data_IF_419132904920
#
_entry.id   IF_419132904920
#
_cell.length_a   1.000
_cell.length_b   1.000
_cell.length_c   1.000
_cell.angle_alpha   90.00
_cell.angle_beta   90.00
_cell.angle_gamma   90.00
#
_symmetry.space_group_name_H-M   'P 1'
#
loop_
_entity.id
_entity.type
_entity.pdbx_description
1 polymer ?
#
# COMPACT_ATOMS: atom_id res chain seq x y z
N UNK A 1 34.57 9.28 -25.84
CA UNK A 1 33.37 9.59 -25.75
C UNK A 1 33.09 8.35 -24.16
N UNK A 2 32.97 9.00 -23.14
CA UNK A 2 32.91 8.69 -21.85
C UNK A 2 31.16 8.16 -21.92
N UNK A 3 30.87 7.64 -22.13
CA UNK A 3 29.37 6.52 -21.89
C UNK A 3 29.42 6.95 -19.99
N UNK A 4 28.72 7.80 -19.81
CA UNK A 4 28.19 7.94 -18.35
C UNK A 4 27.27 6.60 -18.03
N UNK A 5 27.81 6.08 -17.07
CA UNK A 5 27.44 4.87 -16.42
C UNK A 5 26.00 5.65 -15.34
N UNK A 6 24.76 5.41 -15.73
CA UNK A 6 24.23 5.89 -15.17
C UNK A 6 24.06 5.19 -13.97
N UNK A 7 24.64 5.57 -12.71
CA UNK A 7 24.26 5.13 -11.33
C UNK A 7 22.88 4.62 -11.25
N UNK A 8 21.39 4.00 -12.08
CA UNK A 8 20.53 3.23 -11.54
C UNK A 8 21.06 3.28 -9.61
N UNK A 9 20.56 4.09 -8.93
CA UNK A 9 20.10 3.75 -7.56
C UNK A 9 19.34 2.39 -7.67
N UNK A 10 19.32 1.72 -6.48
CA UNK A 10 18.95 0.49 -6.60
C UNK A 10 17.19 0.27 -6.30
N UNK A 11 16.78 -0.14 -7.43
CA UNK A 11 15.55 -1.05 -7.76
C UNK A 11 15.24 -1.00 -6.49
N UNK A 12 14.47 -0.17 -5.84
CA UNK A 12 13.59 -0.47 -4.64
C UNK A 12 12.60 0.62 -4.54
N UNK A 13 11.60 1.42 -5.56
CA UNK A 13 10.81 2.25 -5.74
C UNK A 13 9.39 1.75 -6.02
N UNK A 14 8.72 2.56 -5.79
CA UNK A 14 7.27 2.52 -5.60
C UNK A 14 6.99 2.72 -6.92
N UNK A 15 6.19 1.96 -8.33
CA UNK A 15 5.92 2.54 -9.68
C UNK A 15 4.91 3.96 -9.39
N UNK A 16 3.80 3.89 -8.48
CA UNK A 16 2.68 5.47 -8.62
C UNK A 16 3.66 6.01 -8.04
N UNK A 17 4.58 6.57 -6.91
CA UNK A 17 4.82 7.71 -6.32
C UNK A 17 6.30 7.64 -6.84
N UNK A 18 7.09 6.70 -7.14
CA UNK A 18 8.42 6.96 -7.31
C UNK A 18 9.72 6.68 -5.91
N UNK A 19 8.61 6.85 -4.89
CA UNK A 19 9.04 6.61 -3.82
C UNK A 19 10.02 5.76 -3.47
N UNK A 20 10.80 5.26 -2.44
CA UNK A 20 11.87 4.27 -1.77
C UNK A 20 10.80 3.67 -1.21
N UNK A 21 10.38 2.23 -1.39
CA UNK A 21 9.82 0.94 -0.69
C UNK A 21 10.32 1.07 0.53
N UNK A 22 10.27 1.62 1.84
CA UNK A 22 10.75 1.08 2.56
C UNK A 22 9.88 0.54 3.87
N UNK A 23 8.63 0.08 3.64
CA UNK A 23 8.03 -0.74 4.63
C UNK A 23 7.66 -1.91 3.26
N UNK A 24 8.15 -2.86 2.94
CA UNK A 24 7.65 -4.22 1.90
C UNK A 24 7.01 -5.23 2.52
N UNK A 25 5.71 -4.69 2.61
CA UNK A 25 4.59 -5.37 2.75
C UNK A 25 3.99 -5.17 1.53
N UNK A 26 3.85 -6.55 0.48
CA UNK A 26 2.77 -6.90 -0.60
C UNK A 26 1.42 -6.18 -0.88
N UNK A 27 0.60 -5.85 -1.63
CA UNK A 27 -0.24 -5.54 -1.46
C UNK A 27 -1.36 -6.72 -0.88
N UNK A 28 -1.22 -8.07 -1.26
CA UNK A 28 -2.20 -8.66 -0.59
C UNK A 28 -1.82 -9.66 0.70
N UNK A 29 -0.58 -9.07 1.31
CA UNK A 29 -0.29 -9.46 2.69
C UNK A 29 -1.03 -8.02 3.29
N UNK A 30 -0.79 -7.17 2.71
CA UNK A 30 -1.49 -5.71 3.53
C UNK A 30 -2.93 -5.96 3.22
N UNK A 31 -3.65 -6.28 2.64
CA UNK A 31 -5.31 -6.01 2.28
C UNK A 31 -5.58 -7.44 3.14
N UNK A 32 -5.09 -7.97 3.30
CA UNK A 32 -5.44 -9.91 4.28
C UNK A 32 -5.63 -8.63 5.51
N UNK A 33 -4.42 -7.92 6.01
CA UNK A 33 -4.59 -7.22 7.57
C UNK A 33 -5.64 -6.27 7.48
N UNK A 34 -5.75 -5.22 6.34
CA UNK A 34 -6.80 -4.36 6.59
C UNK A 34 -8.42 -4.91 5.98
N UNK A 35 -8.22 -5.91 5.92
CA UNK A 35 -9.75 -6.48 5.96
C UNK A 35 -9.85 -6.85 6.88
N UNK A 36 -9.04 -7.57 7.65
CA UNK A 36 -9.33 -8.26 9.17
C UNK A 36 -9.80 -7.18 9.93
N UNK A 37 -9.23 -5.44 10.41
CA UNK A 37 -9.57 -4.96 10.86
C UNK A 37 -10.65 -4.53 10.62
N UNK A 38 -11.14 -4.12 9.16
CA UNK A 38 -12.37 -3.70 8.52
C UNK A 38 -13.40 -4.45 9.16
N UNK A 39 -13.51 -5.55 8.75
CA UNK A 39 -14.33 -7.03 9.07
C UNK A 39 -15.49 -6.84 10.85
N UNK A 40 -14.54 -5.94 11.76
CA UNK A 40 -14.59 -5.88 13.13
C UNK A 40 -15.90 -5.29 12.74
N UNK A 41 -15.85 -3.83 11.93
CA UNK A 41 -16.73 -3.03 11.66
C UNK A 41 -17.72 -3.44 10.68
N UNK A 42 -17.70 -3.76 9.10
CA UNK A 42 -18.32 -4.63 8.48
C UNK A 42 -17.33 -5.62 7.93
N UNK A 43 -18.32 -6.45 7.51
CA UNK A 43 -17.79 -7.68 7.18
C UNK A 43 -17.98 -7.71 5.47
N UNK A 44 -19.11 -7.26 5.11
CA UNK A 44 -19.63 -7.15 3.98
C UNK A 44 -18.60 -6.53 2.93
N UNK A 45 -18.35 -5.17 3.66
CA UNK A 45 -17.25 -4.13 2.92
C UNK A 45 -15.64 -4.94 3.30
N UNK A 46 -15.49 -5.44 4.06
CA UNK A 46 -14.29 -5.90 4.25
C UNK A 46 -13.77 -7.25 2.91
N UNK A 47 -14.78 -7.54 2.77
CA UNK A 47 -14.79 -8.68 1.26
C UNK A 47 -14.70 -8.33 0.11
N UNK A 48 -14.50 -6.68 -0.34
CA UNK A 48 -14.54 -6.14 -1.41
C UNK A 48 -12.99 -5.20 -0.85
N UNK A 49 -12.06 -5.36 0.05
CA UNK A 49 -11.13 -4.88 0.06
C UNK A 49 -10.29 -6.30 -0.64
N UNK A 50 -9.88 -6.15 -1.86
CA UNK A 50 -8.75 -7.12 -3.17
C UNK A 50 -7.29 -6.36 -2.81
N UNK A 51 -6.71 -7.24 -3.16
CA UNK A 51 -5.35 -6.91 -3.65
C UNK A 51 -4.73 -6.69 -4.71
N UNK A 52 -4.20 -6.37 -5.12
CA UNK A 52 -3.34 -5.81 -6.82
C UNK A 52 -1.87 -6.03 -6.51
N UNK A 53 -1.43 -7.59 -7.36
CA UNK A 53 -0.24 -7.95 -7.40
C UNK A 53 0.31 -7.23 -8.71
N UNK A 54 1.45 -6.12 -8.26
CA UNK A 54 1.91 -4.98 -9.39
C UNK A 54 3.46 -5.55 -9.19
N UNK A 55 4.18 -6.41 -10.17
CA UNK A 55 5.95 -6.58 -10.10
C UNK A 55 6.90 -5.40 -9.85
N UNK A 56 7.31 -5.51 -9.07
CA UNK A 56 8.72 -4.95 -8.90
C UNK A 56 10.05 -5.37 -8.57
N UNK A 57 10.77 -4.82 -8.21
CA UNK A 57 12.22 -5.18 -7.74
C UNK A 57 12.37 -4.89 -6.05
N UNK A 58 11.21 -4.71 -5.47
CA UNK A 58 11.29 -5.17 -4.12
C UNK A 58 10.65 -6.48 -3.74
N UNK A 59 11.06 -6.85 -2.49
CA UNK A 59 10.40 -8.23 -2.63
C UNK A 59 9.49 -7.86 -0.90
N UNK A 60 8.27 -8.72 -0.57
CA UNK A 60 7.39 -8.85 -0.31
C UNK A 60 8.51 -9.41 1.55
N UNK A 61 8.59 -8.76 3.20
CA UNK A 61 9.75 -9.15 4.12
C UNK A 61 8.63 -11.11 4.75
N UNK A 62 7.36 -10.76 4.09
CA UNK A 62 6.24 -11.79 4.88
C UNK A 62 6.12 -13.16 4.41
N UNK A 63 6.04 -12.86 2.90
CA UNK A 63 5.48 -13.84 1.98
C UNK A 63 6.57 -13.93 0.80
N UNK A 64 7.90 -13.26 0.82
CA UNK A 64 8.65 -13.36 -0.25
C UNK A 64 8.73 -13.03 -1.99
N UNK A 65 7.24 -12.75 -2.32
CA UNK A 65 6.88 -11.97 -3.40
C UNK A 65 7.43 -10.99 -3.96
N UNK A 66 7.39 -10.62 -5.31
CA UNK A 66 8.01 -9.29 -6.05
C UNK A 66 6.85 -8.39 -5.82
N UNK A 67 7.55 -7.33 -5.33
CA UNK A 67 6.21 -5.85 -5.25
C UNK A 67 6.86 -4.54 -5.95
N UNK A 68 5.74 -3.90 -6.68
CA UNK A 68 6.03 -2.71 -7.08
C UNK A 68 5.57 -1.40 -6.48
N UNK A 69 4.34 -1.36 -5.38
CA UNK A 69 3.60 -0.35 -4.47
C UNK A 69 3.97 -0.36 -3.63
N UNK A 70 4.26 0.72 -3.06
CA UNK A 70 4.68 0.97 -1.41
C UNK A 70 3.15 0.79 -0.68
N UNK A 71 3.19 0.77 0.43
CA UNK A 71 2.31 0.44 1.55
C UNK A 71 1.32 1.76 1.16
N UNK A 72 2.03 2.73 1.71
CA UNK A 72 1.34 4.29 1.66
C UNK A 72 0.29 4.35 0.14
N UNK A 73 0.89 4.78 -0.47
CA UNK A 73 -0.13 4.28 -2.21
C UNK A 73 -1.43 3.42 -2.17
N UNK A 74 -0.88 1.90 -1.78
CA UNK A 74 -1.81 0.90 -1.18
C UNK A 74 -2.96 1.22 -0.56
N UNK A 75 -2.84 1.74 0.82
CA UNK A 75 -3.58 2.42 1.92
C UNK A 75 -4.01 3.48 1.29
N UNK A 76 -3.55 4.31 0.49
CA UNK A 76 -4.42 5.33 0.51
C UNK A 76 -5.39 5.09 -0.92
N UNK A 77 -5.40 4.12 -1.57
CA UNK A 77 -6.38 3.35 -3.06
C UNK A 77 -7.69 3.00 -1.69
N UNK A 78 -7.03 1.95 -0.51
CA UNK A 78 -8.50 1.91 -0.12
C UNK A 78 -8.74 2.56 1.30
N UNK A 79 -7.98 3.19 1.86
CA UNK A 79 -8.87 4.65 2.26
C UNK A 79 -9.63 5.54 1.57
N UNK A 80 -9.88 6.04 0.53
CA UNK A 80 -10.86 6.40 -0.42
C UNK A 80 -11.50 5.48 -0.87
N UNK A 81 -11.45 4.53 -0.69
CA UNK A 81 -12.48 3.34 -0.84
C UNK A 81 -13.49 3.58 0.24
N UNK A 82 -12.93 3.24 1.36
CA UNK A 82 -13.03 3.33 2.78
C UNK A 82 -14.08 4.63 2.77
N UNK A 83 -13.45 5.68 2.26
CA UNK A 83 -14.28 7.23 2.99
C UNK A 83 -15.64 7.06 1.82
N UNK A 84 -15.14 6.37 0.78
CA UNK A 84 -16.46 6.66 -0.52
C UNK A 84 -17.88 5.70 0.05
N UNK A 85 -17.40 4.62 0.76
CA UNK A 85 -18.31 3.73 0.98
C UNK A 85 -18.78 3.49 2.53
N UNK A 86 -17.72 4.13 3.76
CA UNK A 86 -18.18 4.69 5.10
C UNK A 86 -17.49 5.26 5.62
N UNK A 87 -17.32 6.46 5.85
CA UNK A 87 -16.55 7.46 6.42
C UNK A 87 -15.86 7.33 7.71
N UNK A 88 -17.11 6.19 8.77
CA UNK A 88 -16.75 6.46 10.00
C UNK A 88 -15.44 5.21 10.09
N UNK A 89 -15.60 4.35 9.40
CA UNK A 89 -14.50 3.12 9.32
C UNK A 89 -13.35 3.90 8.66
N UNK A 90 -13.43 4.58 7.62
CA UNK A 90 -11.97 5.27 6.98
C UNK A 90 -11.15 6.08 8.06
N UNK A 91 -12.04 7.19 9.26
CA UNK A 91 -11.51 7.86 10.50
C UNK A 91 -10.82 6.41 11.38
N UNK A 92 -11.18 5.52 11.29
CA UNK A 92 -10.68 4.62 12.43
C UNK A 92 -9.19 4.10 11.20
N UNK A 93 -9.55 3.67 10.43
CA UNK A 93 -8.67 2.85 9.13
C UNK A 93 -7.07 4.24 9.71
N UNK A 94 -7.51 4.87 9.35
CA UNK A 94 -5.69 6.18 9.62
C UNK A 94 -5.51 6.23 10.26
N UNK A 95 -6.04 5.76 11.61
CA UNK A 95 -5.33 5.65 13.10
C UNK A 95 -4.68 4.34 12.93
N UNK A 96 -4.35 3.07 12.23
CA UNK A 96 -3.93 1.77 12.44
C UNK A 96 -3.07 2.03 10.81
N UNK A 97 -3.49 2.07 9.98
CA UNK A 97 -2.80 2.33 8.57
C UNK A 97 -2.73 3.78 7.85
N UNK A 98 -1.85 4.39 8.75
CA UNK A 98 -1.46 5.80 8.34
C UNK A 98 -0.32 5.75 7.43
N UNK A 99 0.68 5.05 7.88
CA UNK A 99 1.47 5.03 6.20
C UNK A 99 2.07 6.24 5.51
N UNK A 100 1.77 7.38 6.70
CA UNK A 100 2.08 9.00 5.59
C UNK A 100 0.60 9.40 5.50
N UNK A 101 -0.52 8.75 5.17
CA UNK A 101 -1.34 8.96 4.58
C UNK A 101 -1.98 10.57 5.18
N UNK A 102 -2.25 11.11 6.46
CA UNK A 102 -2.53 11.70 7.37
C UNK A 102 -1.81 13.04 6.53
N UNK A 103 -0.28 13.37 5.86
CA UNK A 103 -0.02 14.20 4.76
C UNK A 103 -0.90 14.54 3.66
N UNK A 104 -1.76 13.68 3.05
CA UNK A 104 -2.66 13.76 1.97
C UNK A 104 -3.92 14.44 2.35
N UNK A 105 -4.58 14.23 3.48
CA UNK A 105 -5.85 14.42 3.60
C UNK A 105 -6.41 15.11 5.06
N UNK A 106 -5.10 16.02 5.84
CA UNK A 106 -5.29 16.41 6.79
C UNK A 106 -4.50 17.90 6.97
#
# INVERSE_FOLDING_TARGET
>A
MTDKIIDKAPFNRCVECDDVITNPLCTSCLAERMAMVVKEQDSELAKEIKSIEIEGDTTCIFCGKKMGLCAHCFSKDIYEFLLENNPKIAEDFISQFDFDLRRDFI
#
